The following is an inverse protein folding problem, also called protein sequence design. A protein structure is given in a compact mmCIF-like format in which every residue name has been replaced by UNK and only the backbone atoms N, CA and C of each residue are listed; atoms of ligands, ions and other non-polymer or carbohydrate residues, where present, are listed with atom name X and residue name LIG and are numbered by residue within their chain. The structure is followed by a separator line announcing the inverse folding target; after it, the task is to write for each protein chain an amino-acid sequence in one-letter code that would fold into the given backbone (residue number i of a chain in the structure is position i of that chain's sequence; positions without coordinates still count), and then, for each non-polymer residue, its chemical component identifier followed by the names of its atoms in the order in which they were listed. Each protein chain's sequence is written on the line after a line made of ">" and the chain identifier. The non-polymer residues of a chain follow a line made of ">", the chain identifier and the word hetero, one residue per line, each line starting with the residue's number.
data_IF_891646961686
#
_entry.id   IF_891646961686
#
_cell.length_a   1.000
_cell.length_b   1.000
_cell.length_c   1.000
_cell.angle_alpha   90.00
_cell.angle_beta   90.00
_cell.angle_gamma   90.00
#
_symmetry.space_group_name_H-M   'P 1'
#
loop_
_entity.id
_entity.type
_entity.pdbx_description
1 polymer ?
#
# COMPACT_ATOMS: atom_id res chain seq x y z
N UNK A 1 -10.85 -11.62 -3.83
CA UNK A 1 -10.51 -10.61 -5.27
C UNK A 1 -9.03 -10.04 -5.07
N UNK A 2 -9.44 -8.73 -4.46
CA UNK A 2 -8.11 -8.41 -3.87
C UNK A 2 -7.38 -9.34 -2.63
N UNK A 3 -8.24 -9.23 -1.70
CA UNK A 3 -7.21 -10.23 -0.88
C UNK A 3 -6.43 -11.80 -1.45
N UNK A 4 -7.01 -12.17 -2.38
CA UNK A 4 -6.76 -13.96 -2.66
C UNK A 4 -5.18 -13.24 -3.72
N UNK A 5 -5.10 -11.91 -4.23
CA UNK A 5 -4.16 -10.99 -5.29
C UNK A 5 -3.19 -10.76 -4.34
N UNK A 6 -3.52 -10.60 -3.04
CA UNK A 6 -2.13 -10.11 -2.44
C UNK A 6 -1.48 -11.69 -2.02
N UNK A 7 -2.54 -12.33 -1.95
CA UNK A 7 -1.53 -13.42 -1.25
C UNK A 7 -0.66 -14.13 -2.47
N UNK A 8 -1.14 -13.91 -3.95
CA UNK A 8 -0.44 -14.48 -4.79
C UNK A 8 0.84 -13.12 -4.91
N UNK A 9 1.01 -12.13 -4.82
CA UNK A 9 1.65 -11.26 -4.84
C UNK A 9 2.89 -11.72 -3.77
N UNK A 10 2.34 -11.38 -2.86
CA UNK A 10 3.26 -11.95 -1.23
C UNK A 10 4.05 -13.18 -1.41
N UNK A 11 2.98 -14.65 -1.97
CA UNK A 11 3.84 -15.67 -2.02
C UNK A 11 4.56 -15.74 -3.44
N UNK A 12 5.19 -14.77 -4.47
CA UNK A 12 6.02 -14.91 -5.64
C UNK A 12 6.86 -14.82 -5.10
N UNK A 13 8.21 -15.69 -6.23
CA UNK A 13 9.37 -15.57 -6.22
C UNK A 13 10.34 -13.96 -7.13
N UNK A 14 9.43 -13.59 -7.92
CA UNK A 14 9.73 -12.65 -8.74
C UNK A 14 9.37 -11.17 -7.72
N UNK A 15 9.10 -10.74 -6.35
CA UNK A 15 9.13 -10.18 -5.59
C UNK A 15 10.28 -9.17 -5.38
N UNK A 16 11.62 -9.38 -5.36
CA UNK A 16 12.55 -9.18 -5.19
C UNK A 16 13.23 -7.98 -6.46
N UNK A 17 12.12 -7.63 -7.30
CA UNK A 17 13.08 -6.92 -8.50
C UNK A 17 11.79 -5.68 -8.48
N UNK A 18 12.37 -4.79 -8.94
CA UNK A 18 10.76 -3.29 -9.26
C UNK A 18 10.48 -4.01 -10.41
N UNK A 19 8.96 -3.24 -10.51
CA UNK A 19 7.75 -3.87 -11.41
C UNK A 19 8.50 -3.13 -12.85
N UNK A 20 8.99 -2.02 -12.86
CA UNK A 20 9.81 -1.18 -14.17
C UNK A 20 11.18 -1.70 -13.72
N UNK A 21 11.78 -2.58 -14.16
CA UNK A 21 12.87 -3.61 -14.03
C UNK A 21 13.21 -2.65 -15.52
N UNK A 22 14.75 -2.23 -15.50
CA UNK A 22 15.83 -1.40 -17.14
C UNK A 22 16.17 -2.81 -17.43
N UNK A 23 16.27 -4.05 -16.56
CA UNK A 23 17.35 -4.87 -17.35
C UNK A 23 16.53 -5.66 -18.12
N UNK A 24 16.95 -5.71 -19.21
CA UNK A 24 16.27 -6.70 -20.62
C UNK A 24 16.41 -8.40 -20.29
N UNK A 25 14.73 -8.94 -19.88
CA UNK A 25 15.03 -10.15 -19.27
C UNK A 25 15.12 -11.30 -20.36
N UNK A 26 15.46 -12.31 -19.84
CA UNK A 26 15.95 -13.13 -20.95
C UNK A 26 15.10 -13.96 -21.91
N UNK A 27 13.59 -13.55 -21.60
CA UNK A 27 12.33 -13.80 -22.25
C UNK A 27 11.31 -12.69 -22.10
N UNK A 28 10.83 -12.02 -23.17
CA UNK A 28 9.45 -11.29 -22.80
C UNK A 28 8.53 -12.00 -22.03
N UNK A 29 8.58 -13.98 -22.53
CA UNK A 29 7.42 -14.15 -21.23
C UNK A 29 7.76 -14.22 -19.76
N UNK A 30 8.96 -13.74 -19.33
CA UNK A 30 9.33 -13.79 -17.91
C UNK A 30 8.63 -12.31 -17.42
N UNK A 31 7.96 -11.56 -18.34
CA UNK A 31 7.49 -10.35 -17.63
C UNK A 31 5.85 -10.48 -17.98
N UNK A 32 5.65 -11.97 -17.25
CA UNK A 32 4.07 -12.31 -17.34
C UNK A 32 3.99 -13.23 -16.15
N UNK A 33 4.55 -12.24 -15.03
CA UNK A 33 4.30 -12.48 -13.94
C UNK A 33 3.39 -11.52 -12.95
N UNK A 34 3.40 -12.23 -11.66
CA UNK A 34 2.61 -11.71 -10.36
C UNK A 34 3.46 -10.43 -10.03
N UNK A 35 4.34 -10.07 -9.96
CA UNK A 35 5.22 -8.70 -9.98
C UNK A 35 4.93 -7.50 -10.89
N UNK A 36 4.67 -8.27 -12.30
CA UNK A 36 4.84 -7.18 -13.59
C UNK A 36 2.86 -6.90 -13.24
N UNK A 37 1.81 -8.00 -13.44
CA UNK A 37 0.72 -7.67 -13.12
C UNK A 37 -0.14 -7.38 -12.17
N UNK A 38 0.05 -8.54 -11.31
CA UNK A 38 -0.78 -8.51 -9.99
C UNK A 38 -0.04 -7.18 -8.64
N UNK A 39 0.85 -7.59 -8.79
CA UNK A 39 1.66 -6.02 -8.07
C UNK A 39 0.90 -4.74 -8.90
N UNK A 40 1.28 -4.58 -10.24
CA UNK A 40 0.94 -3.55 -11.22
C UNK A 40 -0.96 -2.97 -10.91
N UNK A 41 -1.58 -4.53 -10.76
CA UNK A 41 -2.59 -3.87 -10.48
C UNK A 41 -3.27 -3.42 -9.00
N UNK A 42 -2.54 -3.94 -7.86
CA UNK A 42 -2.88 -3.48 -6.78
C UNK A 42 -1.74 -1.89 -6.43
N UNK A 43 -0.73 -1.62 -7.42
CA UNK A 43 -0.26 0.10 -7.11
C UNK A 43 -1.26 0.77 -7.77
N UNK A 44 -2.34 0.58 -8.73
CA UNK A 44 -3.56 1.13 -9.04
C UNK A 44 -4.34 1.26 -8.40
N UNK A 45 -4.84 0.10 -7.32
CA UNK A 45 -5.88 -0.02 -6.70
C UNK A 45 -5.62 0.91 -5.13
N UNK A 46 -4.47 0.70 -5.02
CA UNK A 46 -3.48 1.41 -3.84
C UNK A 46 -3.19 3.10 -4.17
N UNK A 47 -3.09 3.71 -5.53
CA UNK A 47 -3.27 5.00 -6.02
C UNK A 47 -4.39 5.69 -6.02
N UNK A 48 -5.34 4.66 -6.44
CA UNK A 48 -7.16 5.30 -6.12
C UNK A 48 -7.21 5.62 -4.82
N UNK A 49 -7.04 4.70 -3.61
CA UNK A 49 -7.20 4.58 -2.26
C UNK A 49 -6.25 5.71 -2.09
N UNK A 50 -5.12 6.00 -1.97
CA UNK A 50 -4.54 7.25 -1.63
C UNK A 50 -5.12 8.85 -2.43
N UNK A 51 -5.60 8.51 -4.05
CA UNK A 51 -6.00 10.16 -4.26
C UNK A 51 -7.57 10.46 -4.02
N UNK A 52 -8.50 9.00 -3.93
CA UNK A 52 -9.64 9.08 -3.79
C UNK A 52 -10.16 8.77 -5.17
N UNK A 53 -11.65 8.87 -5.43
CA UNK A 53 -12.24 8.19 -7.09
C UNK A 53 -11.88 9.81 -7.90
N UNK A 54 -12.41 10.90 -7.39
CA UNK A 54 -12.57 12.27 -8.32
C UNK A 54 -11.35 12.44 -8.62
N UNK A 55 -10.10 12.51 -7.92
CA UNK A 55 -8.62 12.59 -9.16
C UNK A 55 -8.14 11.37 -9.74
N UNK A 56 -7.97 10.19 -9.19
CA UNK A 56 -8.17 8.61 -9.58
C UNK A 56 -8.72 8.72 -11.07
N UNK A 57 -9.86 8.67 -11.13
CA UNK A 57 -10.63 8.57 -12.71
C UNK A 57 -10.58 10.29 -13.10
N UNK A 58 -9.92 10.93 -12.60
CA UNK A 58 -9.56 12.67 -13.75
C UNK A 58 -8.01 11.98 -14.04
N UNK A 59 -7.25 11.71 -13.21
CA UNK A 59 -6.07 11.15 -13.87
C UNK A 59 -5.63 10.34 -14.78
N UNK A 60 -6.83 9.55 -15.14
CA UNK A 60 -6.77 8.27 -15.87
C UNK A 60 -7.57 8.89 -17.32
N UNK A 61 -8.15 10.05 -17.29
CA UNK A 61 -8.74 10.59 -18.64
C UNK A 61 -7.83 11.33 -19.18
N UNK A 62 -6.89 12.16 -18.36
CA UNK A 62 -6.12 12.69 -18.55
C UNK A 62 -5.23 12.41 -19.39
N UNK A 63 -4.55 11.21 -18.63
CA UNK A 63 -4.02 10.38 -19.12
C UNK A 63 -4.42 9.57 -20.84
N UNK A 64 -4.88 8.92 -20.57
CA UNK A 64 -5.87 8.23 -21.87
C UNK A 64 -5.91 9.07 -22.77
N UNK A 65 -6.18 10.62 -22.74
CA UNK A 65 -6.67 12.00 -23.84
C UNK A 65 -5.25 12.75 -23.95
N UNK A 66 -3.98 12.42 -23.46
CA UNK A 66 -2.80 13.10 -24.13
C UNK A 66 -2.49 11.92 -24.73
N UNK A 67 -2.53 10.50 -24.29
CA UNK A 67 -1.35 9.34 -24.91
C UNK A 67 -2.67 8.58 -25.69
N UNK A 68 -3.63 9.06 -26.37
CA UNK A 68 -4.59 8.32 -27.38
C UNK A 68 -3.79 8.09 -28.66
N UNK A 69 -3.41 6.91 -29.14
CA UNK A 69 -3.42 6.56 -30.35
C UNK A 69 -1.33 6.55 -30.37
N UNK A 70 -0.99 6.55 -29.14
CA UNK A 70 0.79 6.69 -29.02
C UNK A 70 1.04 5.60 -28.06
N UNK A 71 2.05 6.26 -27.93
CA UNK A 71 3.20 4.79 -26.59
C UNK A 71 3.10 5.76 -25.40
N UNK A 72 3.00 5.64 -24.25
CA UNK A 72 3.63 5.94 -22.74
C UNK A 72 4.76 4.95 -22.11
N UNK A 73 4.73 5.99 -21.61
CA UNK A 73 5.58 5.38 -20.04
C UNK A 73 5.11 5.22 -18.55
N UNK A 74 4.96 4.78 -17.67
CA UNK A 74 5.04 4.82 -16.43
C UNK A 74 5.10 6.31 -16.21
N UNK A 75 6.41 7.03 -15.92
CA UNK A 75 5.97 8.46 -16.12
C UNK A 75 4.96 9.17 -16.49
N UNK A 76 5.01 9.14 -17.39
CA UNK A 76 3.28 9.56 -18.28
C UNK A 76 1.77 9.66 -17.30
N UNK A 77 2.26 8.59 -16.50
CA UNK A 77 0.80 7.93 -16.03
C UNK A 77 1.03 8.91 -14.31
N UNK A 78 2.21 8.71 -14.02
CA UNK A 78 2.37 9.36 -12.75
C UNK A 78 2.31 10.72 -13.02
N UNK A 79 2.64 11.70 -14.00
CA UNK A 79 2.42 13.16 -14.54
C UNK A 79 0.79 13.66 -14.59
N UNK A 80 0.04 12.53 -15.18
CA UNK A 80 -1.79 12.75 -15.44
C UNK A 80 -2.21 12.19 -13.71
N UNK A 81 -1.84 11.53 -13.17
CA UNK A 81 -2.42 11.54 -11.93
C UNK A 81 -1.84 12.69 -10.53
N UNK A 82 -0.39 13.01 -10.86
CA UNK A 82 0.02 14.24 -10.28
C UNK A 82 -0.95 15.82 -10.52
N UNK A 83 -1.39 15.64 -12.17
CA UNK A 83 -1.64 17.11 -12.30
C UNK A 83 -3.37 17.18 -11.80
N UNK A 84 -4.02 15.38 -12.01
CA UNK A 84 -5.47 15.76 -11.18
C UNK A 84 -5.24 15.65 -9.94
N UNK A 85 -4.07 15.47 -9.19
CA UNK A 85 -4.31 15.00 -7.45
C UNK A 85 -3.54 16.60 -7.48
N UNK A 86 -3.25 17.83 -7.76
CA UNK A 86 -2.85 18.75 -7.44
C UNK A 86 -1.41 18.20 -6.63
N UNK A 87 -0.92 17.46 -6.24
CA UNK A 87 0.04 17.22 -5.46
C UNK A 87 1.55 16.22 -6.27
N UNK A 88 2.40 16.21 -5.80
CA UNK A 88 4.08 15.23 -6.09
C UNK A 88 2.99 13.80 -5.53
N UNK A 89 3.83 12.80 -6.37
CA UNK A 89 3.50 11.64 -6.80
C UNK A 89 4.68 10.51 -7.09
N UNK A 90 5.82 11.10 -6.89
CA UNK A 90 6.82 10.95 -7.07
C UNK A 90 7.53 9.61 -6.11
N UNK A 91 7.33 10.10 -4.72
CA UNK A 91 7.29 9.04 -3.52
C UNK A 91 6.39 7.64 -3.77
N UNK A 92 5.80 8.06 -4.41
CA UNK A 92 4.31 6.68 -4.66
C UNK A 92 4.72 5.81 -5.58
N UNK A 93 5.71 5.91 -6.89
CA UNK A 93 5.71 5.47 -7.75
C UNK A 93 7.46 4.88 -7.55
N UNK A 94 8.07 5.78 -7.02
CA UNK A 94 9.71 5.28 -6.57
C UNK A 94 9.40 3.88 -5.58
N UNK A 95 8.69 3.96 -4.60
CA UNK A 95 8.45 2.97 -3.33
C UNK A 95 7.73 1.44 -3.85
N UNK A 96 6.55 1.86 -5.08
CA UNK A 96 5.71 0.75 -5.68
C UNK A 96 5.92 0.66 -6.90
N UNK A 97 6.75 0.99 -7.55
CA UNK A 97 6.82 0.64 -9.21
C UNK A 97 8.11 0.74 -9.39
N UNK A 98 9.60 1.19 -8.41
CA UNK A 98 10.56 1.40 -9.07
C UNK A 98 11.25 0.72 -7.94
N UNK A 99 10.80 0.54 -6.78
CA UNK A 99 11.74 -0.89 -5.49
C UNK A 99 10.80 -1.74 -5.69
N UNK A 100 11.92 -2.75 -5.14
CA UNK A 100 11.33 -4.37 -5.34
C UNK A 100 10.49 -4.75 -3.30
N UNK A 101 9.79 -5.56 -3.92
CA UNK A 101 9.04 -5.95 -2.38
C UNK A 101 7.75 -5.28 -2.05
N UNK A 102 7.60 -5.24 -0.60
CA UNK A 102 6.63 -4.73 -0.33
C UNK A 102 6.81 -4.67 1.36
N UNK A 103 5.95 -4.00 1.93
CA UNK A 103 5.70 -3.99 3.96
C UNK A 103 5.13 -5.19 4.46
N UNK A 104 5.96 -5.90 5.52
CA UNK A 104 5.54 -6.87 5.94
C UNK A 104 5.47 -6.39 7.60
N UNK A 105 4.31 -6.53 7.62
CA UNK A 105 3.65 -6.05 9.03
C UNK A 105 3.66 -6.72 9.91
N UNK A 106 4.16 -6.17 11.35
CA UNK A 106 3.90 -6.47 12.90
C UNK A 106 3.10 -5.85 13.88
N UNK A 107 2.17 -6.20 13.71
CA UNK A 107 1.13 -5.26 14.44
C UNK A 107 1.17 -5.95 15.96
N UNK A 108 1.22 -5.15 17.08
CA UNK A 108 0.98 -5.61 18.63
C UNK A 108 0.22 -4.75 19.27
N UNK A 109 -0.68 -5.31 20.25
CA UNK A 109 -1.22 -3.29 20.72
C UNK A 109 -1.29 -4.22 22.26
N UNK A 110 -1.68 -3.14 23.21
CA UNK A 110 -1.44 -2.96 24.53
C UNK A 110 -2.97 -2.16 25.01
N UNK A 111 -3.06 -2.69 26.19
CA UNK A 111 -4.40 -1.57 26.85
C UNK A 111 -3.72 -0.79 28.06
N UNK A 112 -3.74 0.31 27.82
CA UNK A 112 -3.53 1.58 28.93
C UNK A 112 -4.77 1.64 29.81
N UNK A 113 -5.01 0.82 30.92
CA UNK A 113 -6.29 1.00 31.87
C UNK A 113 -6.42 2.61 32.40
N UNK A 114 -4.94 3.15 32.70
CA UNK A 114 -5.15 4.21 32.87
C UNK A 114 -5.34 5.65 32.38
N UNK A 115 -5.44 5.32 31.39
CA UNK A 115 -5.24 6.61 30.21
C UNK A 115 -6.71 6.27 29.36
N UNK A 116 -7.69 4.82 29.38
CA UNK A 116 -8.28 4.20 28.90
C UNK A 116 -7.97 4.33 27.10
N UNK A 117 -6.98 3.84 26.96
CA UNK A 117 -6.10 3.90 25.23
C UNK A 117 -5.69 2.56 25.21
N UNK A 118 -5.80 2.14 24.08
CA UNK A 118 -5.51 1.25 22.95
C UNK A 118 -4.39 1.69 22.20
N UNK A 119 -2.74 1.08 23.08
CA UNK A 119 -2.01 1.67 22.32
C UNK A 119 -1.48 0.76 21.31
N UNK A 120 -1.20 1.04 20.32
CA UNK A 120 -0.75 0.01 18.92
C UNK A 120 0.48 0.57 18.27
N UNK A 121 1.49 -0.38 18.38
CA UNK A 121 2.64 -0.23 17.50
C UNK A 121 2.67 -1.49 16.30
N UNK A 122 3.13 -0.55 15.02
CA UNK A 122 2.95 -0.75 14.35
C UNK A 122 4.66 -1.14 13.25
N UNK A 123 5.57 -2.12 13.22
CA UNK A 123 6.50 -2.15 12.59
C UNK A 123 6.40 -3.02 10.92
N UNK A 124 7.73 -2.14 10.41
CA UNK A 124 8.02 -2.69 9.15
C UNK A 124 9.21 -3.56 9.15
N UNK A 125 8.78 -5.01 8.71
CA UNK A 125 9.87 -5.79 9.31
C UNK A 125 10.25 -6.85 8.30
N UNK A 126 10.38 -5.98 6.83
CA UNK A 126 10.78 -6.21 5.63
C UNK A 126 12.39 -6.32 5.42
N UNK A 127 13.23 -6.89 4.65
CA UNK A 127 14.55 -6.78 4.17
C UNK A 127 15.21 -5.73 4.74
N UNK A 128 16.58 -5.03 4.74
CA UNK A 128 17.11 -3.93 5.16
C UNK A 128 17.21 -3.34 3.66
N UNK A 129 17.25 -4.66 2.15
CA UNK A 129 17.62 -4.29 1.15
C UNK A 129 16.24 -3.54 0.34
N UNK A 130 15.15 -3.74 1.04
CA UNK A 130 13.69 -3.13 0.54
C UNK A 130 13.33 -1.66 1.77
N UNK A 131 12.95 -0.73 0.44
CA UNK A 131 12.94 0.47 1.30
C UNK A 131 12.42 -0.03 2.76
N UNK A 132 11.97 1.56 3.66
CA UNK A 132 10.79 1.67 4.47
C UNK A 132 9.95 2.29 3.99
N UNK A 133 8.59 1.82 3.44
CA UNK A 133 7.33 2.05 2.82
C UNK A 133 6.75 3.44 3.66
N UNK A 134 6.42 4.70 2.72
CA UNK A 134 4.77 5.46 3.19
C UNK A 134 3.99 4.71 2.67
N UNK A 135 2.85 4.45 3.74
CA UNK A 135 1.61 4.14 3.14
C UNK A 135 0.34 4.98 4.28
N UNK A 136 -0.61 5.02 3.92
CA UNK A 136 -2.02 5.54 5.12
C UNK A 136 -2.19 3.58 5.36
N UNK A 137 -2.47 3.53 6.79
CA UNK A 137 -2.47 2.10 7.61
C UNK A 137 -3.89 2.12 8.01
N UNK A 138 -5.31 1.65 7.51
CA UNK A 138 -6.79 1.86 8.46
C UNK A 138 -6.10 0.43 9.28
N UNK A 139 -6.72 0.80 10.59
CA UNK A 139 -7.09 -0.16 11.78
C UNK A 139 -8.68 -0.28 12.29
N UNK A 140 -8.92 -1.33 12.98
CA UNK A 140 -10.55 -1.59 13.35
C UNK A 140 -9.83 -2.41 14.52
N UNK A 141 -10.58 -1.79 15.33
CA UNK A 141 -10.15 -1.85 16.99
C UNK A 141 -12.06 -2.30 17.12
N UNK A 142 -12.05 -3.61 17.37
CA UNK A 142 -13.48 -4.07 18.00
C UNK A 142 -13.57 -4.03 19.52
N UNK A 143 -14.43 -3.06 19.88
CA UNK A 143 -14.87 -2.66 21.35
C UNK A 143 -16.25 -3.10 21.38
N UNK A 144 -17.05 -3.46 22.69
CA UNK A 144 -17.80 -3.71 22.85
C UNK A 144 -19.14 -2.46 22.59
N UNK A 145 -18.82 -1.51 21.78
CA UNK A 145 -20.04 -0.57 21.63
C UNK A 145 -19.86 -0.69 19.94
N UNK A 146 -18.96 -1.56 19.33
CA UNK A 146 -18.56 -1.45 18.09
C UNK A 146 -17.36 -1.19 17.72
N UNK A 147 -17.08 -1.35 16.13
CA UNK A 147 -15.66 -0.89 15.64
C UNK A 147 -15.43 0.44 15.45
N UNK A 148 -14.05 0.71 15.99
CA UNK A 148 -13.54 2.00 15.98
C UNK A 148 -12.43 1.38 15.50
N UNK A 149 -12.82 2.74 13.98
CA UNK A 149 -11.42 2.59 13.10
C UNK A 149 -10.83 3.63 13.31
N UNK A 150 -9.47 3.64 12.72
CA UNK A 150 -8.40 4.90 12.74
C UNK A 150 -7.17 4.51 12.27
N UNK A 151 -7.40 5.21 11.00
CA UNK A 151 -5.89 5.54 9.95
C UNK A 151 -4.45 6.21 10.43
N UNK A 152 -3.93 5.79 10.43
CA UNK A 152 -2.48 6.39 10.51
C UNK A 152 -1.43 5.94 9.34
N UNK A 153 -0.84 7.44 8.97
CA UNK A 153 0.18 7.22 7.78
C UNK A 153 1.40 6.50 8.76
N UNK A 154 1.78 5.99 7.96
CA UNK A 154 2.90 4.89 8.11
C UNK A 154 3.91 5.66 7.00
N UNK A 155 5.04 5.65 8.30
CA UNK A 155 6.60 6.12 7.18
C UNK A 155 7.75 5.94 7.75
N UNK A 156 7.34 5.01 9.03
CA UNK A 156 9.01 4.61 9.76
C UNK A 156 8.49 3.24 9.72
N UNK A 157 10.26 2.36 10.30
CA UNK A 157 10.46 1.28 10.63
C UNK A 157 9.58 1.14 12.29
N UNK A 158 9.40 1.98 13.20
CA UNK A 158 8.20 1.73 13.70
C UNK A 158 7.29 2.76 14.20
N UNK A 159 6.07 2.61 14.25
CA UNK A 159 5.35 4.12 14.29
C UNK A 159 4.64 3.61 15.77
N UNK A 160 4.26 4.32 16.75
CA UNK A 160 3.39 3.91 17.78
C UNK A 160 1.81 5.40 17.44
N UNK A 161 0.98 4.46 17.68
CA UNK A 161 -0.26 5.05 17.77
C UNK A 161 -1.31 4.54 19.29
N UNK A 162 -1.73 6.02 19.71
CA UNK A 162 -2.60 5.85 20.71
C UNK A 162 -4.42 6.15 20.79
N UNK A 163 -5.16 5.36 20.80
CA UNK A 163 -6.38 5.47 20.64
C UNK A 163 -7.24 5.39 21.74
N UNK A 164 -8.00 6.18 22.45
CA UNK A 164 -8.52 6.84 23.30
C UNK A 164 -10.15 5.57 22.69
N UNK A 165 -9.93 4.80 23.59
CA UNK A 165 -11.68 4.01 23.69
C UNK A 165 -12.00 3.68 25.34
N UNK A 166 -13.76 3.27 24.85
CA UNK A 166 -14.16 3.52 26.75
C UNK A 166 -14.26 1.51 26.84
N UNK A 167 -13.32 1.13 26.59
CA UNK A 167 -12.75 -0.26 27.18
C UNK A 167 -11.37 -0.53 26.08
N UNK A 168 -11.30 -1.89 26.58
CA UNK A 168 -9.93 -2.85 26.47
C UNK A 168 -10.55 -2.88 25.26
N UNK A 169 -9.94 -3.62 23.65
CA UNK A 169 -10.53 -3.41 22.54
C UNK A 169 -10.48 -5.47 22.49
N UNK A 170 -11.18 -5.77 21.50
CA UNK A 170 -11.27 -7.49 22.00
C UNK A 170 -10.59 -8.19 20.60
N UNK A 171 -10.29 -7.28 19.67
CA UNK A 171 -9.13 -7.46 18.47
C UNK A 171 -8.77 -5.97 17.71
N UNK A 172 -7.30 -6.71 17.08
CA UNK A 172 -7.43 -5.44 15.85
C UNK A 172 -7.11 -5.98 14.96
N UNK A 173 -8.09 -5.61 13.89
CA UNK A 173 -7.96 -5.97 12.48
C UNK A 173 -7.27 -5.02 11.48
N UNK A 174 -6.11 -5.17 11.11
CA UNK A 174 -5.49 -4.68 9.91
C UNK A 174 -5.64 -4.48 8.70
N UNK A 175 -5.92 -3.45 8.30
CA UNK A 175 -6.50 -2.77 7.06
C UNK A 175 -7.74 -3.34 6.63
N UNK A 176 -8.96 -3.10 6.94
CA UNK A 176 -10.18 -4.62 7.17
C UNK A 176 -10.72 -4.21 5.35
N UNK A 177 -10.26 -3.22 5.18
CA UNK A 177 -10.90 -2.78 3.55
C UNK A 177 -10.42 -3.27 2.64
N UNK A 178 -9.17 -3.81 2.43
CA UNK A 178 -7.99 -4.55 1.91
C UNK A 178 -7.54 -3.55 0.52
N UNK A 179 -7.15 -2.42 1.53
CA UNK A 179 -6.59 -0.90 0.46
C UNK A 179 -4.88 -0.78 0.36
N UNK A 180 -4.53 -1.85 1.21
CA UNK A 180 -2.89 -2.32 1.35
C UNK A 180 -2.61 -3.56 0.99
N UNK A 181 -1.06 -3.52 -0.26
CA UNK A 181 -0.55 -4.53 -0.40
C UNK A 181 0.23 -4.17 0.65
N UNK A 182 0.43 -5.93 1.45
CA UNK A 182 1.50 -5.84 2.67
C UNK A 182 1.31 -7.32 2.92
N UNK A 183 2.51 -8.12 3.26
CA UNK A 183 2.42 -9.03 4.10
C UNK A 183 2.40 -8.96 5.94
N UNK A 184 1.91 -10.00 6.64
CA UNK A 184 1.60 -9.86 7.76
C UNK A 184 3.30 -10.77 8.17
N UNK A 185 3.78 -10.11 9.05
CA UNK A 185 4.82 -10.62 9.41
C UNK A 185 4.49 -11.96 10.65
N UNK A 186 4.91 -12.79 11.29
CA UNK A 186 5.51 -13.58 12.57
C UNK A 186 5.79 -12.97 13.28
#
# INVERSE_FOLDING_TARGET
>A
RMADMRRDVVGSDVVHVPVVDDAMPASLFDLLNANSYDKGAWVLHMLRTELGDDAFFDGVRRYYRAHRHGTARTADLRRAMEAAAGRDLGWFFDQWIHAPGYPVLRVSHAWNSAASEAVIIVEQAQAESWPTYRFPLTLELRTARGPVRRTVRVSERRTELRVALDGRPEAVRIDPDVTLLHAVGR
#
